data_IF_763213276984
#
_entry.id   IF_763213276984
#
_cell.length_a   1.000
_cell.length_b   1.000
_cell.length_c   1.000
_cell.angle_alpha   90.00
_cell.angle_beta   90.00
_cell.angle_gamma   90.00
#
_symmetry.space_group_name_H-M   'P 1'
#
loop_
_entity.id
_entity.type
_entity.pdbx_description
1 polymer ?
#
# COMPACT_ATOMS: atom_id res chain seq x y z
N UNK A 1 -2.69 23.53 -2.82
CA UNK A 1 -2.36 23.02 -1.95
C UNK A 1 -3.19 24.00 -0.84
N UNK A 2 -3.99 23.30 0.17
CA UNK A 2 -4.24 24.31 1.39
C UNK A 2 -4.13 23.22 2.67
N UNK A 3 -3.44 23.96 3.86
CA UNK A 3 -3.69 23.53 4.97
C UNK A 3 -3.73 24.59 6.05
N UNK A 4 -4.60 23.81 7.41
CA UNK A 4 -5.33 24.20 8.19
C UNK A 4 -4.90 23.20 9.62
N UNK A 5 -4.38 23.84 10.81
CA UNK A 5 -4.06 23.45 11.91
C UNK A 5 -4.26 24.01 13.15
N UNK A 6 -4.57 23.11 13.99
CA UNK A 6 -4.97 23.85 15.33
C UNK A 6 -4.28 22.91 16.51
N UNK A 7 -3.62 23.65 17.43
CA UNK A 7 -3.03 23.00 18.72
C UNK A 7 -3.57 23.86 19.97
N UNK A 8 -4.21 22.73 20.42
CA UNK A 8 -4.99 23.55 21.84
C UNK A 8 -4.28 22.56 23.12
N UNK A 9 -4.23 23.32 24.89
CA UNK A 9 -3.84 23.15 25.66
C UNK A 9 -5.07 23.20 26.95
N UNK A 10 -5.57 22.44 26.90
CA UNK A 10 -7.18 22.55 27.70
C UNK A 10 -6.55 23.02 29.00
N UNK A 11 -7.19 23.84 29.59
CA UNK A 11 -7.10 24.76 31.05
C UNK A 11 -7.94 23.86 32.34
N UNK A 12 -8.09 22.60 32.15
CA UNK A 12 -9.00 21.80 32.46
C UNK A 12 -8.13 20.55 33.44
N UNK A 13 -8.49 20.44 34.94
CA UNK A 13 -7.73 20.02 35.99
C UNK A 13 -7.42 18.72 35.36
N UNK A 14 -8.43 17.65 34.57
CA UNK A 14 -8.04 16.12 34.48
C UNK A 14 -7.13 16.41 33.00
N UNK A 15 -7.11 17.40 32.77
CA UNK A 15 -6.14 17.91 30.92
C UNK A 15 -4.60 18.23 31.41
N UNK A 16 -4.45 18.76 32.49
CA UNK A 16 -3.72 19.80 32.41
C UNK A 16 -2.05 19.22 31.87
N UNK A 17 -1.64 19.79 30.90
CA UNK A 17 -0.52 19.79 30.46
C UNK A 17 -0.67 18.12 29.20
N UNK A 18 -1.73 18.31 28.91
CA UNK A 18 -1.91 17.63 27.58
C UNK A 18 -1.71 18.89 26.36
N UNK A 19 -0.93 18.64 25.52
CA UNK A 19 -1.36 19.07 24.34
C UNK A 19 -1.93 18.60 23.23
N UNK A 20 -3.16 18.76 22.35
CA UNK A 20 -3.79 17.82 21.37
C UNK A 20 -3.15 19.13 20.30
N UNK A 21 -3.52 18.42 19.00
CA UNK A 21 -3.17 19.23 18.19
C UNK A 21 -4.44 18.14 16.39
N UNK A 22 -4.42 18.76 15.88
CA UNK A 22 -5.33 18.41 14.65
C UNK A 22 -5.09 18.91 13.57
N UNK A 23 -4.72 18.88 12.58
CA UNK A 23 -4.60 19.14 11.12
C UNK A 23 -4.89 18.54 9.78
N UNK A 24 -5.62 19.28 8.98
CA UNK A 24 -5.91 19.07 7.82
C UNK A 24 -5.25 19.88 6.28
N UNK A 25 -4.86 18.81 5.71
CA UNK A 25 -4.03 19.07 4.22
C UNK A 25 -4.86 18.61 3.25
N UNK A 26 -4.80 19.42 2.11
CA UNK A 26 -5.51 19.15 1.20
C UNK A 26 -4.43 19.38 -0.02
N UNK A 27 -4.54 18.43 -0.93
CA UNK A 27 -3.65 18.62 -2.60
C UNK A 27 -4.53 18.42 -3.44
N UNK A 28 -4.82 19.51 -4.44
CA UNK A 28 -4.78 18.97 -6.01
C UNK A 28 -3.99 18.58 -6.79
N UNK A 29 -3.59 18.15 -7.72
CA UNK A 29 -2.77 17.51 -8.86
C UNK A 29 -2.95 18.06 -10.25
N UNK A 30 -2.56 19.02 -10.36
CA UNK A 30 -2.37 19.77 -11.68
C UNK A 30 -1.15 19.50 -13.01
N UNK A 31 -2.20 19.36 -14.30
CA UNK A 31 -0.85 18.74 -14.71
C UNK A 31 0.07 17.15 -14.31
N UNK A 32 -0.46 16.15 -13.75
CA UNK A 32 -0.03 15.13 -13.60
C UNK A 32 0.38 14.54 -14.49
N UNK A 33 1.36 14.25 -14.61
CA UNK A 33 1.91 13.43 -16.05
C UNK A 33 1.60 12.03 -16.28
N UNK A 34 1.47 11.37 -17.41
CA UNK A 34 0.62 10.11 -18.11
C UNK A 34 1.54 9.62 -19.06
N UNK A 35 1.60 8.03 -19.54
CA UNK A 35 2.12 7.80 -20.58
C UNK A 35 1.20 6.95 -21.06
N UNK A 36 1.46 7.49 -22.51
CA UNK A 36 0.32 6.80 -23.54
C UNK A 36 0.86 6.24 -25.00
N UNK A 37 0.56 4.97 -25.60
CA UNK A 37 1.09 4.68 -26.77
C UNK A 37 0.22 5.37 -28.13
N UNK A 38 0.56 6.17 -28.64
CA UNK A 38 0.65 7.23 -29.65
C UNK A 38 0.52 6.39 -30.91
N UNK A 39 0.36 4.84 -30.72
CA UNK A 39 0.30 4.09 -32.25
C UNK A 39 -0.71 3.28 -32.56
N UNK A 40 -1.70 3.48 -31.24
CA UNK A 40 -3.07 3.30 -30.89
C UNK A 40 -3.72 4.52 -29.80
N UNK A 41 -4.01 5.16 -30.24
CA UNK A 41 -4.41 6.65 -29.53
C UNK A 41 -6.37 6.35 -29.32
N UNK A 42 -6.89 5.47 -30.65
CA UNK A 42 -8.24 5.41 -30.48
C UNK A 42 -8.38 3.79 -30.67
N UNK A 43 -9.64 3.77 -29.81
CA UNK A 43 -9.81 1.85 -30.01
C UNK A 43 -10.11 1.65 -31.22
N UNK A 44 -10.31 0.33 -31.39
CA UNK A 44 -10.46 -0.67 -32.25
C UNK A 44 -11.62 -1.49 -32.88
N UNK A 45 -11.76 -2.02 -31.07
CA UNK A 45 -13.77 -2.21 -30.85
C UNK A 45 -13.85 -1.44 -29.36
N UNK A 46 -14.81 -2.03 -28.51
CA UNK A 46 -15.01 -2.31 -27.47
C UNK A 46 -15.14 -3.26 -26.90
N UNK A 47 -14.83 -3.37 -25.40
CA UNK A 47 -14.71 -4.55 -24.35
C UNK A 47 -16.27 -4.23 -23.98
N UNK A 48 -16.68 -5.80 -23.62
CA UNK A 48 -18.09 -6.30 -23.03
C UNK A 48 -18.24 -5.43 -22.13
N UNK A 49 -17.86 -4.49 -21.00
CA UNK A 49 -17.59 -3.95 -19.81
C UNK A 49 -18.05 -1.90 -20.91
N UNK A 50 -17.52 -1.77 -21.64
CA UNK A 50 -17.48 -0.73 -22.33
C UNK A 50 -16.12 0.06 -22.43
N UNK A 51 -15.32 -0.40 -21.83
CA UNK A 51 -13.67 -0.30 -22.15
C UNK A 51 -13.24 0.03 -23.36
N UNK A 52 -12.54 0.18 -23.90
CA UNK A 52 -11.83 0.50 -25.58
C UNK A 52 -10.84 -0.72 -25.06
N UNK A 53 -10.56 -1.01 -26.68
CA UNK A 53 -9.90 -2.40 -26.76
C UNK A 53 -8.86 -2.00 -28.28
N UNK A 54 -7.64 -2.11 -27.47
CA UNK A 54 -6.62 -0.98 -28.72
C UNK A 54 -5.71 -2.19 -29.69
N UNK A 55 -4.78 -1.37 -30.77
CA UNK A 55 -4.22 -2.47 -31.16
C UNK A 55 -3.08 -1.63 -31.60
N UNK A 56 -2.32 -1.95 -30.72
CA UNK A 56 -0.31 -1.16 -31.17
C UNK A 56 0.19 -1.63 -31.83
N UNK A 57 0.24 -2.86 -32.87
CA UNK A 57 0.91 -3.95 -33.40
C UNK A 57 1.46 -2.94 -34.75
N UNK A 58 0.79 -2.10 -34.98
CA UNK A 58 1.69 -0.83 -36.13
C UNK A 58 2.95 -0.42 -35.50
N UNK A 59 3.69 -0.13 -36.75
CA UNK A 59 5.23 0.45 -36.39
C UNK A 59 5.96 0.26 -35.18
N UNK A 60 6.98 1.01 -34.73
CA UNK A 60 8.01 0.94 -33.53
C UNK A 60 7.38 1.24 -32.61
N UNK A 61 7.55 0.96 -31.22
CA UNK A 61 6.64 1.53 -29.87
C UNK A 61 6.85 3.06 -29.69
N UNK A 62 6.12 3.32 -29.30
CA UNK A 62 5.95 5.45 -29.20
C UNK A 62 5.31 5.44 -28.55
N UNK A 63 5.58 5.43 -27.14
CA UNK A 63 5.47 5.77 -26.04
C UNK A 63 6.08 7.60 -25.69
N UNK A 64 4.67 8.28 -25.52
CA UNK A 64 4.95 9.79 -25.26
C UNK A 64 3.79 9.60 -23.76
N UNK A 65 4.68 11.05 -23.64
CA UNK A 65 4.02 12.00 -22.26
C UNK A 65 3.18 13.08 -22.18
N UNK A 66 2.12 13.03 -21.51
CA UNK A 66 0.98 14.21 -21.87
C UNK A 66 1.01 14.22 -20.35
N UNK A 67 -0.72 15.42 -20.15
CA UNK A 67 -1.17 16.04 -18.99
C UNK A 67 -2.16 15.72 -18.47
N UNK A 68 -2.44 15.56 -17.78
CA UNK A 68 -4.28 15.51 -17.05
C UNK A 68 -4.24 16.43 -15.47
N UNK A 69 -5.24 16.99 -15.17
CA UNK A 69 -6.04 17.35 -13.83
C UNK A 69 -6.34 16.40 -13.29
N UNK A 70 -6.33 15.72 -12.92
CA UNK A 70 -6.73 14.07 -12.27
C UNK A 70 -5.96 14.09 -11.00
N UNK A 71 -6.45 13.52 -10.13
CA UNK A 71 -5.56 13.38 -8.49
C UNK A 71 -6.11 14.28 -7.74
N UNK A 72 -6.26 13.53 -6.43
CA UNK A 72 -6.43 14.77 -5.09
C UNK A 72 -5.70 14.03 -4.06
N UNK A 73 -5.60 14.61 -2.69
CA UNK A 73 -5.42 14.36 -1.78
C UNK A 73 -5.79 15.14 -0.45
N UNK A 74 -6.32 13.93 0.39
CA UNK A 74 -6.68 14.38 1.73
C UNK A 74 -5.99 14.03 2.98
N UNK A 75 -5.68 14.70 3.77
CA UNK A 75 -5.00 13.97 4.81
C UNK A 75 -5.70 14.69 6.47
N UNK A 76 -6.21 13.51 7.58
CA UNK A 76 -6.54 13.86 8.28
C UNK A 76 -5.50 13.56 9.61
N UNK A 77 -4.73 14.55 10.22
CA UNK A 77 -4.01 14.69 11.79
C UNK A 77 -4.32 14.50 12.95
N UNK A 78 -4.51 13.65 13.96
CA UNK A 78 -4.67 13.82 14.91
C UNK A 78 -3.26 13.92 15.92
N UNK A 79 -2.80 14.42 17.09
CA UNK A 79 -2.48 13.87 18.24
C UNK A 79 -2.21 14.68 20.03
N UNK A 80 -1.98 13.90 20.81
CA UNK A 80 -2.01 14.15 21.80
C UNK A 80 -0.37 13.74 22.23
N UNK A 81 0.13 14.94 23.30
CA UNK A 81 1.19 14.91 24.07
C UNK A 81 1.58 15.41 25.55
N UNK A 82 1.58 14.55 26.23
CA UNK A 82 1.84 14.69 27.53
C UNK A 82 3.43 14.72 28.35
N UNK A 83 4.45 15.52 29.06
CA UNK A 83 5.21 15.38 29.66
C UNK A 83 5.37 15.37 31.42
N UNK A 84 5.24 14.61 32.18
CA UNK A 84 5.15 14.95 33.72
C UNK A 84 6.23 14.64 34.42
N UNK A 85 6.33 14.27 35.93
CA UNK A 85 7.35 14.33 36.62
C UNK A 85 6.39 13.63 38.04
N UNK A 86 6.72 12.68 38.41
CA UNK A 86 6.57 11.70 39.58
C UNK A 86 7.81 11.42 40.21
N UNK A 87 7.59 10.82 41.64
CA UNK A 87 9.11 10.34 42.72
C UNK A 87 9.08 9.05 41.71
N UNK A 88 8.44 8.34 40.92
CA UNK A 88 8.64 7.52 40.07
C UNK A 88 9.63 7.75 39.32
N UNK A 89 9.78 9.07 38.90
CA UNK A 89 10.79 9.32 37.84
C UNK A 89 9.82 10.49 36.62
N UNK A 90 10.42 11.18 35.91
CA UNK A 90 9.88 11.71 34.92
C UNK A 90 9.54 10.48 33.65
N UNK A 91 8.41 11.36 33.31
CA UNK A 91 7.79 10.62 31.52
C UNK A 91 7.38 11.46 30.70
N UNK A 92 7.00 11.16 28.80
CA UNK A 92 7.01 11.63 28.70
C UNK A 92 5.75 10.51 27.44
N UNK A 93 5.06 11.42 26.58
CA UNK A 93 4.35 10.45 26.30
C UNK A 93 3.79 11.38 24.74
N UNK A 94 3.55 10.79 23.66
CA UNK A 94 3.20 11.17 22.47
C UNK A 94 2.49 10.34 21.72
N UNK A 95 1.10 10.26 20.94
CA UNK A 95 0.28 9.75 20.56
C UNK A 95 -0.22 10.39 18.79
N UNK A 96 0.12 10.11 17.45
CA UNK A 96 -1.04 10.52 16.75
C UNK A 96 -1.52 8.99 15.79
N UNK A 97 -2.81 9.77 15.16
CA UNK A 97 -3.22 9.39 14.44
C UNK A 97 -2.93 9.93 13.25
N UNK A 98 -2.80 9.67 11.80
CA UNK A 98 -3.42 10.13 10.50
C UNK A 98 -4.02 9.23 9.21
N UNK A 99 -4.73 9.59 8.80
CA UNK A 99 -6.06 9.21 7.74
C UNK A 99 -5.56 10.00 6.66
N UNK A 100 -5.09 9.25 5.56
CA UNK A 100 -4.85 9.85 4.23
C UNK A 100 -5.71 9.06 3.18
N UNK A 101 -6.11 10.06 2.14
CA UNK A 101 -7.07 9.26 1.13
C UNK A 101 -6.16 9.91 -0.04
N UNK A 102 -5.24 9.49 -0.95
CA UNK A 102 -4.40 10.21 -1.63
C UNK A 102 -4.82 9.50 -3.15
N UNK A 103 -4.81 10.06 -4.19
CA UNK A 103 -5.49 10.04 -5.54
C UNK A 103 -4.57 10.10 -6.34
N UNK A 104 -3.96 9.59 -7.14
CA UNK A 104 -2.88 9.88 -8.52
C UNK A 104 -3.36 9.19 -9.67
N UNK A 105 -2.98 9.25 -10.78
CA UNK A 105 -3.10 8.79 -12.10
C UNK A 105 -1.99 7.37 -12.46
N UNK A 106 -1.29 6.67 -11.83
CA UNK A 106 -0.38 6.06 -11.79
C UNK A 106 1.00 6.69 -11.28
N UNK A 107 2.18 5.76 -11.03
CA UNK A 107 3.52 5.95 -10.60
C UNK A 107 4.08 5.89 -11.06
N UNK A 108 4.90 7.28 -11.60
CA UNK A 108 6.51 7.82 -12.28
C UNK A 108 7.14 6.92 -12.14
N UNK A 109 8.24 6.01 -11.63
CA UNK A 109 9.11 5.65 -10.69
C UNK A 109 10.19 5.54 -11.63
N UNK A 110 9.73 4.94 -12.67
CA UNK A 110 10.49 3.73 -13.56
C UNK A 110 11.62 5.12 -14.37
N UNK A 111 12.57 5.35 -14.91
CA UNK A 111 13.61 5.73 -15.77
C UNK A 111 13.22 5.75 -17.27
N UNK A 112 12.22 4.55 -17.49
CA UNK A 112 12.00 4.41 -18.71
C UNK A 112 10.41 4.57 -19.28
N UNK A 113 10.26 5.31 -20.24
CA UNK A 113 8.48 5.27 -20.73
C UNK A 113 7.97 4.27 -20.50
N UNK A 114 8.41 3.14 -21.34
CA UNK A 114 7.59 2.15 -21.12
C UNK A 114 7.58 1.50 -19.54
N UNK A 115 8.05 1.49 -18.89
CA UNK A 115 7.72 0.85 -17.79
C UNK A 115 6.52 1.73 -16.88
N UNK A 116 6.80 3.03 -16.83
CA UNK A 116 5.83 4.03 -16.70
C UNK A 116 4.60 3.67 -17.30
N UNK A 117 4.56 3.03 -18.42
CA UNK A 117 3.13 2.94 -19.18
C UNK A 117 2.66 1.68 -18.74
N UNK A 118 3.53 0.83 -18.34
CA UNK A 118 3.15 -0.63 -17.74
C UNK A 118 2.91 -1.01 -17.08
N UNK A 119 3.71 -0.57 -16.20
CA UNK A 119 3.62 -1.34 -14.92
C UNK A 119 3.05 -0.66 -13.36
N UNK A 120 1.75 -0.82 -13.90
CA UNK A 120 0.88 -0.49 -13.50
C UNK A 120 -0.66 -0.46 -13.33
N UNK A 121 -1.50 -1.30 -12.41
CA UNK A 121 -3.28 -1.58 -12.94
C UNK A 121 -3.74 -0.60 -13.36
N UNK A 122 -4.15 -0.73 -14.72
CA UNK A 122 -5.17 0.61 -15.05
C UNK A 122 -6.48 -0.10 -15.53
N UNK A 123 -7.33 0.92 -15.61
CA UNK A 123 -8.66 0.72 -15.89
C UNK A 123 -9.04 0.67 -17.48
N UNK A 124 -8.14 1.89 -17.86
CA UNK A 124 -7.93 2.02 -19.48
C UNK A 124 -6.58 2.86 -19.44
N UNK A 125 -5.78 2.04 -20.37
CA UNK A 125 -4.19 2.29 -20.53
C UNK A 125 -3.66 3.41 -20.82
N UNK A 126 -4.87 3.38 -21.94
CA UNK A 126 -4.76 4.70 -22.97
C UNK A 126 -5.68 6.02 -22.74
N UNK A 127 -6.08 5.96 -21.62
CA UNK A 127 -7.36 6.72 -20.81
C UNK A 127 -7.05 6.87 -19.36
N UNK A 128 -6.09 7.34 -18.82
CA UNK A 128 -5.71 7.21 -17.34
C UNK A 128 -7.14 7.87 -16.44
N UNK A 129 -7.02 7.06 -15.65
CA UNK A 129 -8.43 7.62 -14.48
C UNK A 129 -7.18 7.65 -13.37
N UNK A 130 -7.69 9.10 -12.44
CA UNK A 130 -6.93 9.03 -11.26
C UNK A 130 -7.86 7.40 -10.35
N UNK A 131 -7.35 7.24 -9.12
CA UNK A 131 -7.54 6.28 -8.26
C UNK A 131 -6.28 5.96 -7.14
N UNK A 132 -6.79 5.26 -6.33
CA UNK A 132 -5.84 5.23 -4.53
C UNK A 132 -4.56 5.38 -5.24
N UNK A 133 -3.61 5.95 -5.03
CA UNK A 133 -1.97 6.07 -5.12
C UNK A 133 -1.40 4.32 -4.57
N UNK A 134 -0.51 3.89 -4.81
CA UNK A 134 -0.04 2.78 -4.47
C UNK A 134 1.20 2.99 -3.44
N UNK A 135 1.15 4.31 -2.76
CA UNK A 135 1.78 4.82 -1.69
C UNK A 135 0.74 5.51 -0.51
N UNK A 136 0.19 5.27 -0.75
CA UNK A 136 -1.00 5.51 0.14
C UNK A 136 -0.54 4.65 1.39
N UNK A 137 -0.85 5.64 2.40
CA UNK A 137 -0.72 4.39 3.52
C UNK A 137 -2.31 5.26 4.06
N UNK A 138 -3.09 4.62 4.16
CA UNK A 138 -4.74 4.84 4.43
C UNK A 138 -4.56 5.08 5.71
N UNK A 139 -4.27 4.44 6.50
CA UNK A 139 -4.39 4.44 8.39
C UNK A 139 -3.20 4.35 8.67
N UNK A 140 -2.53 5.54 9.73
CA UNK A 140 -1.20 5.39 10.11
C UNK A 140 -1.76 5.84 11.93
N UNK A 141 -1.34 4.69 12.82
CA UNK A 141 -1.33 4.95 13.98
C UNK A 141 0.30 5.06 14.78
N UNK A 142 0.79 5.95 15.76
CA UNK A 142 2.18 5.89 15.88
C UNK A 142 1.85 6.33 17.66
N UNK A 143 2.64 5.73 18.51
CA UNK A 143 2.91 5.62 19.99
C UNK A 143 4.39 6.03 20.31
N UNK A 144 4.72 6.90 21.25
CA UNK A 144 6.09 6.81 21.87
C UNK A 144 5.98 6.81 23.30
N UNK A 145 6.07 6.25 23.95
CA UNK A 145 6.38 6.09 25.36
C UNK A 145 7.80 5.96 25.92
N UNK A 146 8.16 7.23 26.87
CA UNK A 146 9.37 7.52 27.68
C UNK A 146 9.26 7.72 29.13
N UNK A 147 10.68 6.76 29.90
CA UNK A 147 10.40 6.79 31.26
C UNK A 147 11.96 7.18 31.28
N UNK A 148 12.16 8.14 32.62
CA UNK A 148 13.19 8.35 32.91
C UNK A 148 13.58 8.55 34.26
N UNK A 149 14.78 8.24 34.78
CA UNK A 149 14.91 8.16 36.02
C UNK A 149 16.33 7.87 36.65
N UNK A 150 16.89 8.67 37.54
CA UNK A 150 18.42 8.11 37.91
C UNK A 150 17.92 7.03 39.10
N UNK A 151 18.29 5.74 38.38
CA UNK A 151 18.42 4.42 39.46
C UNK A 151 19.88 4.56 40.17
N UNK A 152 20.79 4.99 39.40
CA UNK A 152 21.81 4.89 40.22
C UNK A 152 22.62 6.49 40.21
N UNK A 153 23.25 6.97 40.97
CA UNK A 153 22.94 8.19 41.88
C UNK A 153 23.81 9.19 40.63
N UNK A 154 22.81 9.81 40.10
CA UNK A 154 23.67 10.91 39.12
C UNK A 154 23.92 10.18 37.19
N UNK A 155 23.23 9.11 37.54
CA UNK A 155 23.37 8.22 36.11
C UNK A 155 21.69 7.52 35.87
N UNK A 156 20.93 8.29 34.54
CA UNK A 156 19.76 8.32 34.49
C UNK A 156 19.74 6.75 33.62
N UNK A 157 18.66 6.38 34.19
CA UNK A 157 18.40 4.87 33.18
C UNK A 157 16.85 5.54 32.77
N UNK A 158 16.68 5.18 31.23
CA UNK A 158 15.71 5.56 29.77
C UNK A 158 15.00 3.91 29.70
N UNK A 159 13.81 4.51 29.45
CA UNK A 159 12.94 3.15 29.07
C UNK A 159 12.40 3.87 28.05
N UNK A 160 12.75 3.43 26.82
CA UNK A 160 11.69 3.73 25.67
C UNK A 160 10.60 2.90 24.87
N UNK A 161 9.27 2.70 24.56
CA UNK A 161 8.85 2.27 23.83
C UNK A 161 8.27 2.88 22.54
N UNK A 162 8.37 2.41 21.61
CA UNK A 162 8.04 2.79 20.47
C UNK A 162 6.88 1.95 19.54
N UNK A 163 5.38 2.39 19.08
CA UNK A 163 4.69 1.70 18.83
C UNK A 163 4.32 2.25 17.45
N UNK A 164 4.23 1.67 16.66
CA UNK A 164 3.74 1.75 14.74
C UNK A 164 2.80 0.69 14.33
N UNK A 165 1.10 1.12 13.74
CA UNK A 165 0.23 0.58 13.37
C UNK A 165 -0.32 1.02 12.32
N UNK A 166 -0.05 0.39 11.33
CA UNK A 166 -0.53 1.21 9.84
C UNK A 166 -1.65 0.22 9.08
N UNK A 167 -2.42 0.54 8.17
CA UNK A 167 -2.57 -0.26 6.97
C UNK A 167 -1.58 -0.66 6.20
N UNK A 168 -2.23 -1.97 5.41
CA UNK A 168 -1.18 -3.06 4.55
C UNK A 168 -1.14 -1.89 3.39
N UNK A 169 0.05 -1.83 2.20
CA UNK A 169 -0.19 -1.39 1.12
C UNK A 169 -1.43 -1.90 0.17
N UNK A 170 -1.75 -1.05 -0.57
CA UNK A 170 -3.04 -0.85 -1.63
C UNK A 170 -2.37 -1.80 -2.52
N UNK A 171 -3.13 -2.75 -3.03
CA UNK A 171 -2.81 -3.33 -4.53
C UNK A 171 -4.57 -3.32 -5.14
N UNK A 172 -4.46 -3.67 -6.36
CA UNK A 172 -5.41 -4.19 -7.22
C UNK A 172 -5.81 -5.75 -7.65
N UNK A 173 -6.81 -5.58 -7.95
CA UNK A 173 -7.29 -6.83 -8.62
C UNK A 173 -6.94 -6.73 -10.69
N UNK A 174 -6.87 -7.13 -10.91
CA UNK A 174 -6.54 -7.14 -12.46
C UNK A 174 -6.95 -8.63 -13.37
N UNK A 175 -6.88 -8.58 -14.49
CA UNK A 175 -6.52 -9.90 -15.24
C UNK A 175 -5.25 -10.03 -15.19
N UNK A 176 -5.14 -11.78 -15.43
CA UNK A 176 -3.92 -12.07 -15.55
C UNK A 176 -3.31 -11.99 -17.39
N UNK A 177 -2.76 -11.18 -17.35
CA UNK A 177 -2.65 -10.85 -19.13
C UNK A 177 -0.94 -11.66 -19.90
N UNK A 178 -0.57 -12.48 -18.81
CA UNK A 178 0.14 -13.30 -19.16
C UNK A 178 0.23 -14.05 -20.33
N UNK A 179 -1.01 -14.72 -20.43
CA UNK A 179 -1.43 -15.77 -21.60
C UNK A 179 -2.42 -14.82 -22.47
N UNK A 180 -3.21 -13.89 -22.42
CA UNK A 180 -3.84 -13.46 -23.28
C UNK A 180 -3.98 -11.82 -22.60
N UNK A 181 -3.83 -11.14 -23.55
CA UNK A 181 -4.23 -9.57 -23.97
C UNK A 181 -5.72 -9.36 -23.84
N UNK A 182 -6.84 -9.01 -22.96
CA UNK A 182 -8.10 -8.52 -22.99
C UNK A 182 -8.18 -7.26 -23.65
N UNK A 183 -8.03 -6.19 -23.31
CA UNK A 183 -7.75 -4.92 -23.71
C UNK A 183 -6.55 -4.39 -24.76
N UNK A 184 -6.03 -4.73 -25.09
CA UNK A 184 -4.72 -4.76 -25.94
C UNK A 184 -4.27 -5.78 -26.88
N UNK A 185 -4.91 -5.90 -28.14
CA UNK A 185 -4.96 -6.89 -29.27
C UNK A 185 -3.52 -6.26 -29.99
N UNK A 186 -3.63 -7.48 -31.12
CA UNK A 186 -2.69 -7.45 -32.01
C UNK A 186 -1.28 -7.07 -31.71
N UNK A 187 -0.38 -7.09 -30.72
CA UNK A 187 0.58 -7.42 -30.20
C UNK A 187 1.01 -6.05 -29.67
N UNK A 188 0.89 -6.03 -28.85
CA UNK A 188 0.40 -4.67 -27.95
C UNK A 188 1.86 -4.75 -26.03
N UNK A 189 2.31 -4.79 -25.33
CA UNK A 189 2.75 -4.93 -24.70
C UNK A 189 2.35 -6.67 -24.08
N UNK A 190 1.48 -7.71 -23.78
CA UNK A 190 0.79 -8.07 -23.37
C UNK A 190 1.48 -9.72 -24.65
N UNK A 191 1.96 -9.43 -25.81
CA UNK A 191 2.12 -10.03 -26.79
C UNK A 191 3.81 -10.49 -26.66
N UNK A 192 4.39 -9.81 -25.64
CA UNK A 192 5.81 -9.77 -25.52
C UNK A 192 6.02 -11.35 -24.41
N UNK A 193 6.21 -12.72 -24.67
CA UNK A 193 6.45 -13.46 -24.11
C UNK A 193 7.57 -13.58 -23.16
N UNK A 194 8.04 -12.40 -22.71
CA UNK A 194 9.38 -12.24 -22.01
C UNK A 194 8.96 -11.85 -20.66
N UNK A 195 8.11 -10.75 -20.25
CA UNK A 195 8.28 -9.85 -19.30
C UNK A 195 7.02 -10.04 -18.48
N UNK A 196 7.70 -10.65 -17.52
CA UNK A 196 6.96 -10.94 -16.19
C UNK A 196 6.14 -9.53 -15.23
N UNK A 197 5.91 -8.68 -15.98
CA UNK A 197 6.85 -7.80 -14.87
C UNK A 197 5.80 -6.48 -15.81
N UNK A 198 4.64 -6.50 -16.58
CA UNK A 198 3.76 -5.56 -16.76
C UNK A 198 2.21 -5.71 -16.33
N UNK A 199 1.76 -4.81 -15.58
CA UNK A 199 0.59 -4.79 -14.84
C UNK A 199 -0.64 -5.27 -16.09
N UNK A 200 -1.35 -5.80 -15.38
CA UNK A 200 -2.70 -6.05 -16.16
C UNK A 200 -3.93 -4.56 -15.93
N UNK A 201 -4.46 -5.09 -16.53
CA UNK A 201 -5.85 -4.01 -16.76
C UNK A 201 -6.64 -4.52 -15.21
N UNK A 202 -7.41 -3.89 -15.11
CA UNK A 202 -8.33 -3.82 -13.55
C UNK A 202 -9.67 -4.86 -13.95
N UNK A 203 -9.87 -5.84 -13.30
CA UNK A 203 -10.41 -6.75 -13.12
C UNK A 203 -12.17 -6.92 -13.66
N UNK A 204 -12.84 -7.20 -14.70
CA UNK A 204 -14.85 -7.12 -14.69
C UNK A 204 -14.92 -8.46 -13.42
N UNK A 205 -15.42 -8.09 -12.80
CA UNK A 205 -16.42 -9.40 -11.76
C UNK A 205 -17.50 -9.42 -11.57
N UNK A 206 -17.71 -10.77 -12.76
CA UNK A 206 -18.93 -10.95 -12.56
C UNK A 206 -19.73 -11.17 -11.87
N UNK A 207 -21.15 -11.19 -11.58
CA UNK A 207 -21.83 -10.63 -10.40
C UNK A 207 -22.59 -12.68 -9.87
N UNK A 208 -21.98 -13.72 -10.64
CA UNK A 208 -22.42 -14.94 -10.82
C UNK A 208 -21.92 -15.39 -12.47
N UNK A 209 -22.42 -17.04 -12.43
CA UNK A 209 -22.28 -17.66 -13.50
C UNK A 209 -23.29 -16.95 -14.50
N UNK A 210 -24.31 -16.86 -14.01
CA UNK A 210 -25.47 -16.19 -14.79
C UNK A 210 -25.01 -14.87 -15.29
N UNK A 211 -23.92 -13.91 -15.16
CA UNK A 211 -23.71 -12.39 -15.08
C UNK A 211 -23.88 -12.44 -17.09
N UNK A 212 -24.32 -11.28 -17.36
CA UNK A 212 -24.32 -11.09 -19.05
C UNK A 212 -23.02 -10.93 -19.63
N UNK A 213 -22.43 -10.81 -18.92
CA UNK A 213 -20.97 -10.27 -19.43
C UNK A 213 -20.38 -11.63 -19.15
N UNK A 214 -20.23 -12.56 -18.59
CA UNK A 214 -19.76 -13.62 -18.11
C UNK A 214 -20.35 -15.56 -19.46
N UNK A 215 -19.16 -15.42 -20.58
CA UNK A 215 -19.11 -16.41 -21.14
C UNK A 215 -19.36 -17.50 -20.72
N UNK A 216 -20.46 -18.45 -21.46
CA UNK A 216 -20.84 -19.91 -21.16
C UNK A 216 -19.82 -21.09 -21.36
N UNK A 217 -18.95 -20.78 -21.57
CA UNK A 217 -17.77 -21.22 -22.43
C UNK A 217 -16.83 -21.26 -21.18
N UNK A 218 -16.80 -20.40 -20.69
CA UNK A 218 -15.76 -19.73 -19.15
C UNK A 218 -15.01 -20.99 -18.62
N UNK A 219 -13.92 -21.38 -18.66
CA UNK A 219 -12.81 -22.43 -18.18
C UNK A 219 -13.27 -23.79 -18.93
N UNK A 220 -13.40 -23.67 -20.40
CA UNK A 220 -14.14 -24.91 -20.92
C UNK A 220 -15.56 -25.08 -21.00
N UNK A 221 -16.04 -24.51 -20.39
CA UNK A 221 -17.73 -24.51 -20.05
C UNK A 221 -17.71 -25.64 -18.47
N UNK A 222 -16.76 -25.66 -18.10
CA UNK A 222 -16.68 -26.67 -16.97
C UNK A 222 -17.23 -26.16 -15.47
N UNK A 223 -18.55 -26.31 -15.34
CA UNK A 223 -19.17 -25.59 -14.51
C UNK A 223 -18.54 -25.67 -12.67
N UNK A 224 -17.73 -26.80 -12.53
CA UNK A 224 -17.14 -26.47 -11.33
C UNK A 224 -16.22 -25.72 -11.31
N UNK A 225 -15.54 -25.73 -12.44
CA UNK A 225 -14.26 -24.28 -12.51
C UNK A 225 -14.75 -22.95 -12.32
N UNK A 226 -15.73 -22.98 -13.16
CA UNK A 226 -16.87 -21.34 -12.96
C UNK A 226 -17.21 -20.99 -11.84
N UNK A 227 -17.74 -22.00 -10.57
CA UNK A 227 -17.83 -21.92 -9.30
C UNK A 227 -17.18 -21.79 -8.38
N UNK A 228 -16.06 -22.35 -8.92
CA UNK A 228 -14.58 -22.48 -8.04
C UNK A 228 -14.72 -20.89 -8.16
N UNK A 229 -14.48 -19.87 -9.11
CA UNK A 229 -13.90 -18.65 -9.38
C UNK A 229 -14.82 -17.54 -9.52
N UNK A 230 -16.17 -18.21 -8.86
CA UNK A 230 -17.15 -16.90 -8.20
C UNK A 230 -17.04 -17.42 -6.88
N UNK A 231 -16.71 -18.33 -6.20
CA UNK A 231 -16.65 -19.25 -4.83
C UNK A 231 -15.25 -17.63 -4.15
N UNK A 232 -14.22 -18.22 -5.26
CA UNK A 232 -12.65 -16.76 -4.81
C UNK A 232 -13.50 -15.46 -4.36
N UNK A 233 -14.28 -14.71 -5.80
CA UNK A 233 -15.13 -13.68 -5.77
C UNK A 233 -15.82 -13.55 -4.81
N UNK A 234 -16.60 -14.11 -3.98
CA UNK A 234 -17.12 -14.03 -2.48
C UNK A 234 -16.37 -14.08 -1.45
N UNK A 235 -15.71 -14.86 -1.47
CA UNK A 235 -14.51 -15.22 -0.28
C UNK A 235 -13.39 -13.47 -0.43
N UNK A 236 -13.23 -13.42 -1.31
CA UNK A 236 -12.10 -11.80 -1.19
C UNK A 236 -13.34 -10.70 -0.95
N UNK A 237 -12.69 -9.94 -1.28
CA UNK A 237 -12.81 -8.11 -1.08
C UNK A 237 -13.16 -7.87 -2.63
N UNK A 238 -13.11 -8.54 -3.52
CA UNK A 238 -13.95 -8.42 -4.89
C UNK A 238 -15.23 -8.74 -4.90
N UNK A 239 -15.89 -9.40 -4.23
CA UNK A 239 -17.57 -9.17 -3.72
C UNK A 239 -17.85 -8.05 -3.96
N UNK A 240 -17.37 -6.68 -3.08
CA UNK A 240 -17.93 -5.63 -3.38
C UNK A 240 -18.24 -5.08 -4.95
N UNK A 241 -17.54 -5.28 -5.51
CA UNK A 241 -17.08 -5.35 -7.44
C UNK A 241 -17.89 -6.04 -7.97
N UNK A 242 -19.14 -6.84 -7.49
CA UNK A 242 -19.95 -7.65 -8.52
C UNK A 242 -20.60 -7.09 -9.58
N UNK A 243 -20.56 -7.38 -10.74
CA UNK A 243 -21.26 -6.56 -12.12
C UNK A 243 -20.59 -5.35 -12.61
N UNK A 244 -19.71 -5.10 -12.12
CA UNK A 244 -18.92 -3.86 -12.40
C UNK A 244 -17.15 -4.38 -12.66
N UNK A 245 -16.26 -3.44 -12.41
CA UNK A 245 -14.61 -3.24 -12.83
C UNK A 245 -14.05 -2.83 -10.93
N UNK A 246 -13.08 -4.10 -10.68
CA UNK A 246 -12.76 -3.65 -10.03
C UNK A 246 -11.68 -2.27 -9.56
N UNK A 247 -11.81 -1.60 -8.70
CA UNK A 247 -10.75 0.16 -8.58
C UNK A 247 -9.35 -0.69 -8.45
N UNK A 248 -8.83 0.49 -8.62
CA UNK A 248 -7.31 0.56 -8.51
C UNK A 248 -6.89 0.77 -7.12
N UNK A 249 -5.97 -0.33 -6.78
CA UNK A 249 -5.94 -0.57 -5.14
C UNK A 249 -6.87 -0.35 -4.36
N UNK A 250 -8.17 -1.10 -4.90
CA UNK A 250 -9.29 -0.90 -4.34
C UNK A 250 -9.29 -2.34 -2.65
N UNK A 251 -7.99 -2.67 -2.58
CA UNK A 251 -7.82 -3.53 -1.17
C UNK A 251 -6.21 -3.49 -1.17
N UNK A 252 -6.39 -3.90 0.33
CA UNK A 252 -4.80 -3.71 0.75
C UNK A 252 -4.14 -4.90 1.77
N UNK A 253 -2.93 -5.39 1.37
CA UNK A 253 -2.24 -5.97 2.73
C UNK A 253 -2.96 -5.75 4.04
N UNK A 254 -2.01 -6.82 4.86
CA UNK A 254 -2.45 -6.64 5.96
C UNK A 254 -2.27 -5.90 6.92
N UNK A 255 -2.65 -5.37 7.74
CA UNK A 255 -2.00 -4.25 8.93
C UNK A 255 -0.98 -5.05 9.33
N UNK A 256 0.09 -3.85 9.64
CA UNK A 256 0.93 -4.35 10.54
C UNK A 256 1.41 -3.51 11.67
N UNK A 257 1.72 -3.98 12.76
CA UNK A 257 1.70 -3.92 14.05
C UNK A 257 3.30 -3.65 14.46
N UNK A 258 4.04 -2.98 14.92
CA UNK A 258 5.73 -3.21 15.56
C UNK A 258 5.45 -2.60 16.84
N UNK A 259 6.34 -3.35 16.98
CA UNK A 259 6.74 -2.28 18.82
C UNK A 259 8.00 -2.36 18.93
N UNK A 260 8.62 -1.31 19.38
CA UNK A 260 10.19 -1.47 19.66
C UNK A 260 10.57 -1.02 20.81
N UNK A 261 11.51 -1.11 21.84
CA UNK A 261 12.06 -1.75 23.30
C UNK A 261 12.94 -0.66 23.02
N UNK A 262 13.91 0.36 23.88
CA UNK A 262 14.87 0.68 24.10
C UNK A 262 15.44 0.75 25.46
N UNK A 263 16.36 0.34 26.15
CA UNK A 263 16.40 -0.26 27.76
C UNK A 263 17.88 0.83 27.31
N UNK A 264 18.24 1.83 27.66
CA UNK A 264 19.51 2.96 28.28
C UNK A 264 20.13 2.93 29.43
N UNK A 265 20.94 2.78 30.19
CA UNK A 265 21.79 2.90 31.10
C UNK A 265 22.81 4.12 31.28
N UNK A 266 22.88 5.05 32.10
CA UNK A 266 24.03 5.65 31.70
C UNK A 266 25.02 5.26 33.00
N UNK A 267 25.92 4.93 33.14
CA UNK A 267 26.91 5.01 34.21
C UNK A 267 28.41 5.76 34.35
N UNK A 268 29.03 5.91 35.44
CA UNK A 268 30.14 6.77 35.38
C UNK A 268 31.03 5.78 34.58
N UNK A 269 32.10 6.86 33.78
CA UNK A 269 33.18 6.60 33.42
C UNK A 269 34.50 6.95 33.93
N UNK A 270 35.97 6.99 33.41
CA UNK A 270 37.04 6.88 33.88
C UNK A 270 37.97 8.01 34.32
N UNK A 271 36.74 9.01 33.66
CA UNK A 271 36.68 10.36 34.01
C UNK A 271 35.55 11.05 34.52
N UNK A 272 36.08 11.77 35.62
CA UNK A 272 34.43 12.41 36.44
C UNK A 272 33.69 13.38 35.35
N UNK A 273 34.02 13.67 34.34
CA UNK A 273 33.16 14.71 33.28
C UNK A 273 32.76 13.61 32.48
N UNK A 274 33.34 13.00 32.13
CA UNK A 274 32.70 11.71 31.07
C UNK A 274 31.70 10.84 31.56
N UNK A 275 30.77 10.43 30.74
CA UNK A 275 29.86 9.12 31.06
C UNK A 275 30.09 7.69 29.77
N UNK A 276 29.39 6.46 30.18
CA UNK A 276 29.39 5.56 29.61
C UNK A 276 27.95 5.63 29.05
N UNK A 277 27.52 5.32 28.40
CA UNK A 277 26.10 4.69 28.28
C UNK A 277 25.92 3.19 27.57
N UNK A 278 25.17 2.20 28.00
CA UNK A 278 24.90 1.33 27.53
C UNK A 278 23.76 1.01 26.97
N UNK A 279 23.07 0.38 26.10
CA UNK A 279 21.36 0.34 25.47
C UNK A 279 21.49 -1.06 24.86
N UNK A 280 20.23 -1.43 24.87
CA UNK A 280 19.75 -2.39 24.54
C UNK A 280 18.34 -2.09 23.59
N UNK A 281 18.72 -2.38 22.00
CA UNK A 281 17.56 -2.17 21.46
C UNK A 281 16.93 -3.86 21.36
N UNK A 282 15.31 -3.08 21.38
CA UNK A 282 14.51 -4.57 21.13
C UNK A 282 13.92 -4.51 19.61
N UNK A 283 14.04 -4.52 18.24
CA UNK A 283 13.37 -4.00 17.10
C UNK A 283 12.28 -5.60 17.49
N UNK A 284 11.03 -4.77 16.98
CA UNK A 284 9.59 -5.95 16.80
C UNK A 284 9.93 -6.79 17.97
N UNK A 285 9.66 -6.30 19.27
CA UNK A 285 9.09 -6.72 20.12
C UNK A 285 8.37 -7.78 20.66
N UNK A 286 7.61 -7.25 19.54
CA UNK A 286 6.02 -7.91 19.40
C UNK A 286 6.06 -9.75 19.13
N UNK A 287 7.25 -9.68 18.13
CA UNK A 287 7.28 -10.84 17.47
C UNK A 287 8.07 -11.56 18.41
N UNK A 288 9.29 -11.17 19.17
CA UNK A 288 9.89 -11.92 20.29
C UNK A 288 8.98 -12.67 21.26
N UNK A 289 7.67 -11.86 21.41
CA UNK A 289 6.11 -12.54 22.80
C UNK A 289 5.64 -13.54 21.60
N UNK A 290 5.37 -13.25 20.28
CA UNK A 290 4.51 -14.21 19.52
C UNK A 290 4.99 -13.78 18.00
N UNK A 291 5.35 -14.88 17.55
CA UNK A 291 5.52 -15.13 15.94
C UNK A 291 4.61 -15.19 14.62
N UNK A 292 3.52 -14.80 15.18
CA UNK A 292 2.58 -14.26 14.40
C UNK A 292 2.15 -12.57 14.71
N UNK A 293 2.75 -12.15 15.71
CA UNK A 293 2.89 -10.69 15.85
C UNK A 293 3.67 -10.00 14.74
N UNK A 294 3.73 -8.74 14.87
CA UNK A 294 5.11 -8.01 14.24
C UNK A 294 5.53 -8.61 12.70
N UNK A 295 4.11 -8.91 12.30
CA UNK A 295 4.51 -9.49 9.88
C UNK A 295 4.13 -8.24 9.79
N UNK A 296 4.98 -7.83 8.75
CA UNK A 296 4.85 -7.07 7.46
C UNK A 296 4.87 -7.77 6.15
N UNK A 297 3.51 -8.05 5.48
CA UNK A 297 2.88 -8.38 4.37
C UNK A 297 2.99 -7.26 3.18
N UNK A 298 3.50 -7.64 2.09
CA UNK A 298 3.36 -6.61 0.80
C UNK A 298 3.08 -7.54 -0.14
N UNK A 299 2.53 -6.60 -1.22
CA UNK A 299 1.95 -7.31 -3.02
C UNK A 299 2.90 -6.83 -3.23
N UNK A 300 3.20 -8.26 -4.41
CA UNK A 300 4.71 -8.12 -5.23
C UNK A 300 4.62 -6.30 -5.84
N UNK A 301 5.71 -6.10 -6.30
CA UNK A 301 6.27 -5.13 -7.30
C UNK A 301 4.89 -5.25 -8.69
N UNK A 302 4.69 -4.14 -8.77
CA UNK A 302 3.06 -3.55 -9.53
C UNK A 302 2.01 -3.64 -8.78
N UNK A 303 2.35 -3.79 -7.59
CA UNK A 303 0.71 -3.64 -6.66
C UNK A 303 -0.45 -4.45 -7.11
N UNK A 304 -0.25 -5.52 -7.74
CA UNK A 304 -1.09 -6.11 -8.36
C UNK A 304 -1.63 -7.51 -7.60
N UNK A 305 -3.40 -8.08 -8.06
CA UNK A 305 -3.52 -9.37 -7.84
C UNK A 305 -3.86 -10.04 -9.17
N UNK A 306 -2.95 -10.47 -10.30
CA UNK A 306 -3.76 -10.64 -11.65
C UNK A 306 -4.44 -12.13 -10.78
N UNK A 307 -5.52 -11.93 -11.10
CA UNK A 307 -6.58 -12.93 -11.13
C UNK A 307 -7.02 -14.26 -11.74
N UNK A 308 -6.75 -13.72 -12.79
CA UNK A 308 -7.84 -15.11 -14.25
C UNK A 308 -7.46 -14.30 -15.14
N UNK A 309 -7.31 -15.49 -16.54
CA UNK A 309 -6.97 -14.92 -17.61
C UNK A 309 -8.21 -14.23 -18.72
N UNK A 310 -8.42 -13.59 -19.22
CA UNK A 310 -9.96 -13.58 -20.05
C UNK A 310 -9.74 -13.21 -22.07
N UNK A 311 -10.50 -13.83 -22.44
CA UNK A 311 -10.72 -13.33 -23.53
C UNK A 311 -11.81 -12.95 -23.64
N UNK A 312 -12.23 -11.68 -24.81
CA UNK A 312 -13.63 -11.41 -25.42
C UNK A 312 -13.76 -12.13 -26.74
N UNK A 313 -14.95 -12.93 -26.38
CA UNK A 313 -15.75 -13.75 -27.19
C UNK A 313 -17.58 -13.67 -27.50
N UNK A 314 -17.71 -12.95 -28.41
CA UNK A 314 -19.32 -12.60 -28.56
C UNK A 314 -19.67 -11.53 -27.85
N UNK A 315 -18.94 -10.82 -27.22
CA UNK A 315 -19.16 -9.36 -26.43
C UNK A 315 -19.10 -10.26 -25.19
N UNK A 316 -18.96 -11.05 -24.61
CA UNK A 316 -18.58 -11.98 -22.77
C UNK A 316 -17.29 -11.64 -23.02
N UNK A 317 -16.77 -12.08 -21.75
CA UNK A 317 -15.54 -12.48 -21.25
C UNK A 317 -15.39 -13.81 -20.93
N UNK A 318 -14.69 -14.86 -21.46
CA UNK A 318 -14.59 -16.19 -21.39
C UNK A 318 -13.17 -16.30 -20.38
N UNK A 319 -13.64 -16.75 -19.21
CA UNK A 319 -12.61 -16.98 -18.55
C UNK A 319 -11.96 -17.86 -18.56
N UNK A 320 -10.72 -18.04 -18.41
CA UNK A 320 -9.55 -19.46 -18.05
C UNK A 320 -8.63 -19.11 -17.01
N UNK A 321 -7.78 -20.66 -16.68
CA UNK A 321 -6.68 -19.72 -16.08
C UNK A 321 -7.05 -19.18 -14.95
N UNK A 322 -7.48 -19.45 -14.26
CA UNK A 322 -7.74 -19.10 -12.35
C UNK A 322 -6.40 -18.92 -12.22
N UNK A 323 -6.19 -18.24 -11.41
CA UNK A 323 -4.46 -18.24 -11.33
C UNK A 323 -4.98 -18.64 -9.16
N UNK A 324 -4.13 -19.57 -8.94
CA UNK A 324 -4.30 -20.25 -7.95
C UNK A 324 -2.96 -19.73 -7.26
N UNK A 325 -1.89 -19.12 -7.65
CA UNK A 325 -0.32 -19.12 -7.62
C UNK A 325 0.21 -17.98 -6.59
N UNK A 326 1.12 -18.07 -6.38
CA UNK A 326 1.91 -16.93 -5.29
C UNK A 326 1.19 -15.68 -5.75
N UNK A 327 0.90 -15.13 -6.84
CA UNK A 327 1.05 -14.06 -7.21
C UNK A 327 -0.08 -13.02 -6.59
N UNK A 328 -0.93 -13.91 -6.09
CA UNK A 328 -1.85 -13.77 -5.67
C UNK A 328 -1.82 -14.04 -4.07
N UNK A 329 -1.07 -14.36 -3.74
CA UNK A 329 -0.74 -13.75 -1.84
C UNK A 329 0.77 -12.62 -1.73
N UNK A 330 0.09 -12.36 -0.74
CA UNK A 330 1.15 -11.65 -0.09
C UNK A 330 2.51 -12.02 0.14
N UNK A 331 3.48 -11.15 -0.34
CA UNK A 331 4.96 -11.84 0.56
C UNK A 331 4.87 -11.33 2.01
N UNK A 332 5.71 -12.06 2.42
CA UNK A 332 5.95 -11.85 4.06
C UNK A 332 7.62 -11.19 3.97
N UNK A 333 7.96 -9.92 4.42
CA UNK A 333 9.30 -9.38 4.28
C UNK A 333 9.69 -9.92 5.58
N UNK A 334 10.68 -10.70 5.37
CA UNK A 334 10.92 -11.30 6.39
C UNK A 334 12.04 -10.84 7.44
N UNK A 335 13.11 -9.98 6.48
CA UNK A 335 14.09 -8.91 7.64
C UNK A 335 13.57 -8.09 8.36
N UNK A 336 12.09 -7.59 8.19
CA UNK A 336 11.35 -6.61 9.03
C UNK A 336 10.03 -7.54 9.78
N UNK A 337 9.90 -8.75 9.34
CA UNK A 337 8.95 -9.69 10.32
C UNK A 337 9.46 -10.37 11.43
N UNK A 338 10.85 -10.31 11.72
CA UNK A 338 11.66 -11.15 12.66
C UNK A 338 12.27 -9.97 13.65
N UNK A 339 12.37 -9.99 15.34
CA UNK A 339 12.47 -9.47 16.25
C UNK A 339 13.84 -9.17 16.16
N UNK A 340 14.82 -8.40 16.44
CA UNK A 340 16.31 -8.17 16.44
C UNK A 340 16.42 -7.59 17.94
N UNK A 341 17.94 -7.90 18.04
CA UNK A 341 18.40 -7.22 19.87
C UNK A 341 19.59 -6.57 18.70
N UNK A 342 19.89 -4.95 19.48
CA UNK A 342 21.11 -4.87 19.56
C UNK A 342 21.49 -4.46 20.83
N UNK A 343 22.78 -4.51 21.23
CA UNK A 343 23.78 -4.33 22.40
C UNK A 343 24.47 -3.10 22.04
N UNK A 344 24.87 -2.12 22.56
CA UNK A 344 25.50 -0.72 22.09
C UNK A 344 26.49 -0.32 23.54
N UNK A 345 27.44 0.31 23.00
CA UNK A 345 27.89 1.21 24.24
C UNK A 345 28.46 2.34 23.30
N UNK A 346 28.30 3.74 24.39
CA UNK A 346 28.65 5.06 23.94
C UNK A 346 29.35 5.45 25.30
N UNK A 347 30.48 6.26 24.65
CA UNK A 347 31.27 6.87 25.01
C UNK A 347 31.51 8.54 25.46
N UNK A 348 31.10 8.98 25.92
CA UNK A 348 30.91 10.71 26.07
C UNK A 348 32.04 11.33 26.83
N UNK A 349 33.38 11.96 26.27
CA UNK A 349 34.25 12.72 26.67
C UNK A 349 33.92 14.28 26.70
#
# INVERSE_FOLDING_TARGET
>A
KVSLGVAHEPEMEELEGWLFSADVLYNKLENATYWYDQRCENPVSTAPDGRGVYDCSEGPEAIVTSSIDEGDSILYALSASKAWDTSYGSFDFFTSYTYADVEDIGYGTSSTATSNYSDFAAYDRQQPQAGTSNFQTEHLWKMRFNWKKELIDGYETTVSIFAERRSGQPYSYTFDENNACVLDVGGGRCARESRNDDAGHLLYVPDGINDPLFAATSFGGDLAAQQEFIDYINSSELAQYKGGIAERNGDNSRWSTIIDVRIQQELPALYPEHKLTVFFDIENFGNLLNDDWGRIERTRYEYERAVVSANIVDGQYEYFDLNSDSRIKNLEVLDQSVWQVQFGIKYDF
#
